data_IF_858401691043
#
_entry.id   IF_858401691043
#
_cell.length_a   1.000
_cell.length_b   1.000
_cell.length_c   1.000
_cell.angle_alpha   90.00
_cell.angle_beta   90.00
_cell.angle_gamma   90.00
#
_symmetry.space_group_name_H-M   'P 1'
#
loop_
_entity.id
_entity.type
_entity.pdbx_description
1 polymer ?
#
# COMPACT_ATOMS: atom_id res chain seq x y z
N UNK A 1 -2.98 -2.27 5.82
CA UNK A 1 -4.31 -1.43 6.47
C UNK A 1 -3.58 -1.10 7.63
N UNK A 2 -3.80 0.09 7.84
CA UNK A 2 -3.62 0.63 9.38
C UNK A 2 -4.63 0.09 10.20
N UNK A 3 -5.12 -0.93 11.05
CA UNK A 3 -5.96 -1.01 11.62
C UNK A 3 -6.79 -0.04 12.65
N UNK A 4 -7.84 0.33 12.48
CA UNK A 4 -8.92 1.01 12.98
C UNK A 4 -8.64 2.27 12.78
N UNK A 5 -7.74 2.59 11.60
CA UNK A 5 -7.65 4.29 10.75
C UNK A 5 -9.06 4.71 10.98
N UNK A 6 -9.34 6.08 11.36
CA UNK A 6 -10.38 6.71 10.72
C UNK A 6 -9.98 6.84 9.25
N UNK A 7 -11.28 7.15 8.95
CA UNK A 7 -11.03 7.12 6.92
C UNK A 7 -12.18 8.40 6.69
N UNK A 8 -11.82 9.12 5.61
CA UNK A 8 -12.75 9.86 5.25
C UNK A 8 -12.92 9.46 3.47
N UNK A 9 -14.10 8.48 3.50
CA UNK A 9 -14.59 7.68 2.13
C UNK A 9 -15.28 9.07 1.45
N UNK A 10 -14.64 9.89 0.81
CA UNK A 10 -15.11 10.98 -0.30
C UNK A 10 -15.54 10.78 -1.29
N UNK A 11 -15.54 9.47 -2.08
CA UNK A 11 -15.84 8.80 -3.07
C UNK A 11 -16.03 7.37 -2.90
N UNK A 12 -17.02 6.60 -3.82
CA UNK A 12 -17.17 5.69 -3.65
C UNK A 12 -17.00 4.78 -5.17
N UNK A 13 -16.38 3.91 -5.76
CA UNK A 13 -15.85 3.17 -7.02
C UNK A 13 -17.08 2.55 -7.30
N UNK A 14 -17.81 2.77 -8.32
CA UNK A 14 -18.75 2.13 -9.76
C UNK A 14 -18.13 1.32 -10.48
N UNK A 15 -17.23 1.56 -10.91
CA UNK A 15 -16.32 1.01 -12.24
C UNK A 15 -15.11 1.60 -11.92
N UNK A 16 -14.28 0.59 -12.78
CA UNK A 16 -12.79 0.86 -12.80
C UNK A 16 -12.40 2.25 -13.23
N UNK A 17 -13.51 2.52 -14.13
CA UNK A 17 -13.45 4.66 -14.67
C UNK A 17 -14.54 5.17 -14.26
N UNK A 18 -15.74 4.77 -13.50
CA UNK A 18 -16.65 5.59 -12.52
C UNK A 18 -16.80 5.11 -11.36
N UNK A 19 -17.06 6.32 -11.07
CA UNK A 19 -17.50 6.29 -9.28
C UNK A 19 -18.48 7.67 -8.75
N UNK A 20 -19.27 7.24 -7.65
CA UNK A 20 -19.92 8.74 -6.84
C UNK A 20 -19.08 9.60 -6.01
N UNK A 21 -18.99 10.72 -6.22
CA UNK A 21 -18.09 11.67 -5.80
C UNK A 21 -19.13 12.72 -4.82
N UNK A 22 -18.64 12.76 -3.79
CA UNK A 22 -19.33 14.48 -2.66
C UNK A 22 -19.02 15.55 -3.65
N UNK A 23 -19.91 16.59 -3.37
CA UNK A 23 -19.60 17.80 -3.85
C UNK A 23 -18.11 18.02 -3.33
N UNK A 24 -17.24 19.27 -3.83
CA UNK A 24 -16.51 19.67 -3.51
C UNK A 24 -16.27 20.14 -1.74
N UNK A 25 -17.00 20.88 -1.42
CA UNK A 25 -17.60 21.83 0.09
C UNK A 25 -17.66 20.09 1.13
N UNK A 26 -18.44 19.54 0.50
CA UNK A 26 -19.02 18.09 1.48
C UNK A 26 -17.72 17.23 1.74
N UNK A 27 -16.75 16.66 0.68
CA UNK A 27 -15.90 16.41 0.70
C UNK A 27 -14.48 17.08 1.74
N UNK A 28 -14.48 18.15 1.56
CA UNK A 28 -13.62 19.24 2.78
C UNK A 28 -14.17 19.31 4.49
N UNK A 29 -15.73 19.43 4.20
CA UNK A 29 -15.63 19.14 5.29
C UNK A 29 -15.69 17.72 6.44
N UNK A 30 -16.11 16.66 5.27
CA UNK A 30 -15.94 15.45 5.97
C UNK A 30 -14.43 15.17 6.13
N UNK A 31 -13.64 15.01 5.85
CA UNK A 31 -12.01 15.66 5.81
C UNK A 31 -11.62 15.83 7.03
N UNK A 32 -12.54 17.04 7.08
CA UNK A 32 -11.94 18.20 8.39
C UNK A 32 -12.41 17.69 9.64
N UNK A 33 -13.83 16.96 9.60
CA UNK A 33 -14.25 16.31 10.95
C UNK A 33 -13.72 15.26 10.98
N UNK A 34 -12.99 13.88 9.96
CA UNK A 34 -12.59 13.04 10.37
C UNK A 34 -10.54 12.92 10.64
N UNK A 35 -10.46 14.20 10.28
CA UNK A 35 -9.05 14.46 10.57
C UNK A 35 -8.79 14.68 11.97
N UNK A 36 -10.43 15.71 12.41
CA UNK A 36 -9.91 15.96 14.15
C UNK A 36 -10.37 14.89 15.11
N UNK A 37 -11.26 13.70 14.47
CA UNK A 37 -11.79 12.90 14.94
C UNK A 37 -10.37 12.04 15.09
N UNK A 38 -9.44 11.53 14.19
CA UNK A 38 -8.60 11.23 14.13
C UNK A 38 -7.70 11.49 14.98
N UNK A 39 -7.21 12.44 15.34
CA UNK A 39 -6.41 13.45 16.21
C UNK A 39 -7.07 13.30 17.43
N UNK A 40 -8.30 13.15 18.20
CA UNK A 40 -8.84 12.97 18.74
C UNK A 40 -8.75 11.76 19.65
N UNK A 41 -8.64 10.62 18.58
CA UNK A 41 -8.24 9.06 18.67
C UNK A 41 -7.13 8.73 18.83
N UNK A 42 -5.84 9.59 18.56
CA UNK A 42 -4.51 9.26 18.54
C UNK A 42 -4.01 7.82 19.20
N UNK A 43 -4.49 8.27 20.83
CA UNK A 43 -4.32 6.69 21.57
C UNK A 43 -4.49 5.74 21.19
N UNK A 44 -5.53 5.49 20.32
CA UNK A 44 -6.45 4.17 20.28
C UNK A 44 -5.33 3.72 19.03
N UNK A 45 -4.17 4.37 18.58
CA UNK A 45 -3.87 4.00 16.96
C UNK A 45 -2.38 3.47 17.42
N UNK A 46 -2.46 1.96 17.11
CA UNK A 46 -0.78 1.47 16.96
C UNK A 46 -0.19 1.62 15.63
N UNK A 47 0.94 1.95 16.27
CA UNK A 47 1.82 1.95 14.73
C UNK A 47 1.68 0.12 14.40
N UNK A 48 1.22 0.64 12.91
CA UNK A 48 1.26 -0.78 12.22
C UNK A 48 3.21 -0.76 11.77
N UNK A 49 3.37 -1.92 12.67
CA UNK A 49 4.66 -2.86 12.45
C UNK A 49 4.83 -4.41 12.02
N UNK A 50 5.54 -4.59 10.89
CA UNK A 50 6.11 -5.44 10.16
C UNK A 50 7.43 -5.94 10.62
N UNK A 51 7.14 -6.98 11.38
CA UNK A 51 8.87 -7.83 12.11
C UNK A 51 9.70 -8.63 10.87
N UNK A 52 11.32 -8.56 11.12
CA UNK A 52 12.00 -8.30 10.43
C UNK A 52 12.21 -9.93 10.42
N UNK A 53 12.67 -11.34 9.29
CA UNK A 53 13.03 -10.52 8.22
C UNK A 53 11.74 -10.57 6.76
N UNK A 54 11.48 -9.75 5.71
CA UNK A 54 10.54 -9.70 5.27
C UNK A 54 10.75 -10.33 3.91
N UNK A 55 9.31 -10.85 3.50
CA UNK A 55 9.19 -11.01 2.08
C UNK A 55 8.13 -10.25 1.20
N UNK A 56 8.60 -9.77 0.22
CA UNK A 56 8.05 -9.04 -0.28
C UNK A 56 7.64 -9.93 -1.96
N UNK A 57 6.27 -10.29 -2.18
CA UNK A 57 5.84 -10.84 -3.38
C UNK A 57 4.88 -9.30 -4.50
N UNK A 58 5.68 -9.77 -5.37
CA UNK A 58 5.17 -9.09 -6.19
C UNK A 58 4.79 -9.96 -7.82
N UNK A 59 3.40 -10.01 -7.87
CA UNK A 59 2.62 -10.47 -9.33
C UNK A 59 2.63 -9.45 -10.15
N UNK A 60 2.87 -9.80 -11.48
CA UNK A 60 2.78 -8.64 -12.58
C UNK A 60 1.87 -9.03 -13.38
N UNK A 61 0.59 -8.05 -13.93
CA UNK A 61 -0.20 -8.37 -14.58
C UNK A 61 -0.23 -8.94 -15.73
N UNK A 62 1.15 -9.10 -16.06
CA UNK A 62 1.75 -9.72 -17.81
C UNK A 62 3.11 -10.59 -17.38
N UNK A 63 3.37 -11.40 -18.23
CA UNK A 63 5.11 -11.63 -18.09
C UNK A 63 5.48 -11.12 -18.87
N UNK A 64 6.21 -10.00 -18.38
CA UNK A 64 7.27 -8.98 -18.87
C UNK A 64 8.41 -9.63 -19.19
N UNK A 65 9.13 -9.61 -20.64
CA UNK A 65 10.53 -9.34 -20.88
C UNK A 65 11.64 -8.87 -19.50
N UNK A 66 11.27 -8.99 -18.79
CA UNK A 66 12.23 -8.34 -17.77
C UNK A 66 13.23 -9.45 -17.28
N UNK A 67 14.27 -8.80 -18.20
CA UNK A 67 15.56 -9.33 -17.65
C UNK A 67 16.33 -9.15 -16.79
N UNK A 68 16.15 -8.73 -15.50
CA UNK A 68 16.94 -7.97 -14.44
C UNK A 68 17.79 -9.93 -13.93
N UNK A 69 18.64 -9.71 -14.19
CA UNK A 69 19.84 -10.41 -13.53
C UNK A 69 19.36 -10.78 -12.09
N UNK A 70 19.00 -12.03 -11.63
CA UNK A 70 18.94 -12.54 -10.34
C UNK A 70 20.22 -11.76 -9.63
N UNK A 71 19.60 -10.82 -8.99
CA UNK A 71 20.71 -9.92 -7.33
C UNK A 71 20.20 -10.81 -5.88
N UNK A 72 21.59 -10.78 -5.12
CA UNK A 72 21.01 -11.04 -3.35
C UNK A 72 19.37 -10.08 -3.26
N UNK A 73 18.53 -11.23 -2.32
CA UNK A 73 17.81 -11.52 -1.95
C UNK A 73 16.13 -10.92 -2.96
N UNK A 74 16.51 -11.42 -4.84
CA UNK A 74 15.51 -10.83 -5.48
C UNK A 74 15.61 -12.06 -6.70
N UNK A 75 14.00 -13.17 -6.40
CA UNK A 75 14.32 -14.20 -6.74
C UNK A 75 13.20 -14.64 -8.03
N UNK A 76 13.19 -14.70 -9.15
CA UNK A 76 11.75 -14.79 -9.68
C UNK A 76 10.91 -16.42 -9.43
N UNK A 77 10.02 -16.27 -8.90
CA UNK A 77 9.01 -17.41 -8.59
C UNK A 77 8.52 -18.29 -9.94
N UNK A 78 7.92 -17.53 -10.29
CA UNK A 78 7.53 -17.89 -11.59
C UNK A 78 7.29 -16.48 -12.69
N UNK A 79 6.30 -16.84 -13.83
CA UNK A 79 6.55 -16.06 -15.04
C UNK A 79 5.96 -14.63 -14.93
N UNK A 80 5.11 -14.77 -13.96
CA UNK A 80 4.97 -12.92 -13.28
C UNK A 80 5.01 -12.54 -12.02
N UNK A 81 5.31 -13.94 -11.08
CA UNK A 81 6.28 -13.66 -9.94
C UNK A 81 7.32 -13.31 -9.38
N UNK A 82 7.52 -12.19 -8.32
CA UNK A 82 9.14 -11.95 -7.91
C UNK A 82 8.98 -11.71 -6.83
N UNK A 83 10.13 -12.31 -5.73
CA UNK A 83 9.71 -12.50 -4.36
C UNK A 83 11.81 -11.16 -4.07
N UNK A 84 11.24 -10.27 -3.25
CA UNK A 84 12.30 -9.84 -3.08
C UNK A 84 12.18 -10.09 -1.58
N UNK A 85 13.26 -10.16 -0.78
CA UNK A 85 13.58 -10.70 0.35
C UNK A 85 14.82 -9.41 1.13
N UNK A 86 13.76 -8.82 2.46
CA UNK A 86 14.98 -8.14 2.80
C UNK A 86 15.10 -8.05 4.67
N UNK A 87 15.92 -7.65 5.34
CA UNK A 87 15.97 -7.53 7.18
C UNK A 87 15.04 -6.60 7.02
N UNK A 88 14.16 -5.95 6.62
CA UNK A 88 13.11 -5.27 7.27
C UNK A 88 12.57 -4.87 5.80
N UNK A 89 11.28 -3.90 6.29
CA UNK A 89 10.06 -3.66 4.87
C UNK A 89 10.58 -2.49 3.88
N UNK A 90 11.82 -1.68 4.52
CA UNK A 90 12.25 -0.62 4.06
C UNK A 90 13.41 -1.42 2.76
N UNK A 91 14.16 -1.77 3.28
CA UNK A 91 14.61 -2.73 2.52
C UNK A 91 14.54 -3.39 1.80
N UNK A 92 13.69 -4.30 1.95
CA UNK A 92 12.66 -5.44 0.71
C UNK A 92 12.38 -3.79 0.30
N UNK A 93 11.06 -2.91 0.04
CA UNK A 93 10.76 -2.07 -0.54
C UNK A 93 12.27 -1.97 -1.60
N UNK A 94 13.06 -0.98 -1.15
CA UNK A 94 13.95 -0.47 -1.83
C UNK A 94 14.71 -1.49 -2.97
N UNK A 95 14.47 -2.72 -2.57
CA UNK A 95 14.85 -3.83 -3.88
C UNK A 95 13.81 -4.04 -4.63
N UNK A 96 12.45 -3.55 -4.60
CA UNK A 96 11.48 -3.48 -5.14
C UNK A 96 11.45 -2.22 -6.41
N UNK A 97 12.00 -1.11 -5.40
CA UNK A 97 11.94 0.14 -6.60
C UNK A 97 12.45 0.43 -7.24
N UNK A 98 13.90 -0.36 -7.06
CA UNK A 98 15.43 -0.63 -7.95
C UNK A 98 15.21 -1.25 -9.46
N UNK A 99 13.97 -2.26 -9.37
CA UNK A 99 13.91 -2.98 -10.26
C UNK A 99 13.10 -2.96 -10.99
#
# INVERSE_FOLDING_TARGET
MVPDAECAAVKAGVSRTAGFTLSHPAACALIHEKARRAIERLSEFKPYRIAGPVEVRVELATAGVRTSQPREGIERLNARTWLFRGKDIIDAWLKYSSF
#
